data_IF_348805814538
#
_entry.id   IF_348805814538
#
_cell.length_a   1.000
_cell.length_b   1.000
_cell.length_c   1.000
_cell.angle_alpha   90.00
_cell.angle_beta   90.00
_cell.angle_gamma   90.00
#
_symmetry.space_group_name_H-M   'P 1'
#
loop_
_entity.id
_entity.type
_entity.pdbx_description
1 polymer ?
#
# COMPACT_ATOMS: atom_id res chain seq x y z
N UNK A 1 9.79 9.91 16.33
CA UNK A 1 8.67 10.25 15.21
C UNK A 1 9.33 9.06 14.26
N UNK A 2 8.65 8.52 13.33
CA UNK A 2 9.48 7.81 12.32
C UNK A 2 10.16 8.50 11.13
N UNK A 3 11.67 8.44 10.44
CA UNK A 3 12.20 8.89 10.07
C UNK A 3 11.75 9.63 8.49
N UNK A 4 10.75 8.64 7.94
CA UNK A 4 10.51 9.22 6.68
C UNK A 4 9.12 10.37 6.74
N UNK A 5 8.78 10.50 7.93
CA UNK A 5 7.67 11.70 8.85
C UNK A 5 8.83 13.02 9.08
N UNK A 6 9.59 12.54 9.48
CA UNK A 6 10.78 14.04 9.85
C UNK A 6 11.00 14.31 8.30
N UNK A 7 11.98 13.17 7.44
CA UNK A 7 12.39 13.48 6.11
C UNK A 7 10.84 14.68 5.44
N UNK A 8 9.90 13.87 6.01
CA UNK A 8 8.01 14.68 5.18
C UNK A 8 8.34 16.05 5.85
N UNK A 9 8.44 16.44 6.93
CA UNK A 9 8.34 18.26 7.41
C UNK A 9 9.67 18.71 7.47
N UNK A 10 10.86 18.29 7.41
CA UNK A 10 12.06 18.61 7.04
C UNK A 10 12.46 19.35 5.26
N UNK A 11 12.22 18.08 4.65
CA UNK A 11 12.65 18.44 3.24
C UNK A 11 11.57 18.53 1.91
N UNK A 12 10.35 17.40 2.67
CA UNK A 12 9.39 17.13 1.36
C UNK A 12 8.69 18.79 1.65
N UNK A 13 7.48 19.56 2.50
CA UNK A 13 6.93 20.70 2.81
C UNK A 13 7.41 21.62 2.11
N UNK A 14 8.93 21.88 2.37
CA UNK A 14 9.30 23.36 1.55
C UNK A 14 9.65 22.70 0.07
N UNK A 15 10.37 21.88 0.12
CA UNK A 15 10.50 21.59 -1.67
C UNK A 15 8.64 21.83 -2.84
N UNK A 16 7.79 21.26 -2.01
CA UNK A 16 6.77 21.40 -2.34
C UNK A 16 5.88 22.52 -2.84
N UNK A 17 6.47 23.27 -1.44
CA UNK A 17 5.52 24.82 -1.30
C UNK A 17 6.76 25.85 -2.52
N UNK A 18 7.44 25.63 -2.89
CA UNK A 18 8.07 26.07 -3.45
C UNK A 18 8.25 26.09 -4.82
N UNK A 19 7.59 24.48 -5.21
CA UNK A 19 7.22 23.95 -6.63
C UNK A 19 5.78 24.78 -7.36
N UNK A 20 4.99 24.14 -6.28
CA UNK A 20 3.86 24.84 -6.29
C UNK A 20 3.62 25.82 -6.14
N UNK A 21 3.79 26.86 -5.19
CA UNK A 21 3.55 27.73 -5.05
C UNK A 21 2.45 27.80 -3.78
N UNK A 22 2.67 26.78 -3.11
CA UNK A 22 1.35 26.95 -2.00
C UNK A 22 1.87 28.40 -0.81
N UNK A 23 0.86 28.71 -0.56
CA UNK A 23 0.71 30.37 0.20
C UNK A 23 0.66 30.06 1.61
N UNK A 24 -0.66 28.84 1.71
CA UNK A 24 -0.48 28.15 3.49
C UNK A 24 0.17 26.55 3.36
N UNK A 25 0.60 26.42 4.39
CA UNK A 25 1.65 25.46 4.62
C UNK A 25 1.02 23.97 4.84
N UNK A 26 -0.87 24.17 5.25
CA UNK A 26 -1.41 23.01 5.52
C UNK A 26 -1.95 23.15 4.15
N UNK A 27 -2.10 23.23 3.17
CA UNK A 27 -2.56 23.58 1.80
C UNK A 27 -1.40 22.11 0.81
N UNK A 28 -0.43 21.73 1.72
CA UNK A 28 0.79 21.20 1.07
C UNK A 28 0.07 19.97 1.21
N UNK A 29 -0.10 19.09 0.28
CA UNK A 29 -0.09 17.75 -0.19
C UNK A 29 0.82 16.64 1.00
N UNK A 30 -0.51 15.82 1.75
CA UNK A 30 0.68 15.03 2.56
C UNK A 30 -0.30 13.70 2.04
N UNK A 31 0.03 12.79 2.99
CA UNK A 31 -0.65 11.29 2.88
C UNK A 31 -1.00 11.07 4.50
N UNK A 32 -3.15 10.71 4.17
CA UNK A 32 -3.78 10.43 5.05
C UNK A 32 -3.45 8.92 5.64
N UNK A 33 -3.74 8.22 4.70
CA UNK A 33 -3.57 6.54 4.93
C UNK A 33 -3.04 5.98 3.97
N UNK A 34 -2.52 4.20 4.39
CA UNK A 34 -2.25 3.85 3.14
C UNK A 34 -2.90 2.45 3.44
N UNK A 35 -3.55 1.85 2.33
CA UNK A 35 -4.76 0.85 2.53
C UNK A 35 -3.95 -0.32 1.47
N UNK A 36 -3.46 -1.52 2.48
CA UNK A 36 -3.24 -3.09 1.59
C UNK A 36 -4.10 -3.99 1.98
N UNK A 37 -4.77 -4.38 0.88
CA UNK A 37 -5.46 -4.89 0.28
C UNK A 37 -4.75 -6.81 -0.09
N UNK A 38 -5.24 -7.29 0.34
CA UNK A 38 -4.83 -8.81 0.02
C UNK A 38 -6.44 -9.64 -0.58
N UNK A 39 -6.82 -9.72 -1.97
CA UNK A 39 -7.34 -10.69 -2.77
C UNK A 39 -7.34 -12.21 -2.61
N UNK A 40 -8.31 -12.56 -1.72
CA UNK A 40 -7.90 -14.67 -1.41
C UNK A 40 -8.88 -14.95 -1.56
N UNK A 41 -9.30 -15.06 -3.48
CA UNK A 41 -10.38 -15.38 -3.67
C UNK A 41 -10.68 -17.20 -3.26
N UNK A 42 -9.31 -17.77 -3.37
CA UNK A 42 -9.74 -19.27 -2.99
C UNK A 42 -10.23 -19.54 -1.11
N UNK A 43 -9.89 -18.17 -0.84
CA UNK A 43 -11.14 -18.41 0.44
C UNK A 43 -12.71 -18.86 -0.13
N UNK A 44 -13.46 -18.83 -1.20
CA UNK A 44 -14.34 -19.63 -1.52
C UNK A 44 -14.83 -21.45 -1.26
N UNK A 45 -13.57 -21.31 -1.52
CA UNK A 45 -13.27 -23.29 -1.42
C UNK A 45 -12.66 -23.31 0.01
N UNK A 46 -12.12 -22.71 0.38
CA UNK A 46 -11.53 -22.65 2.02
C UNK A 46 -11.57 -21.26 2.51
N UNK A 47 -12.04 -21.25 3.66
CA UNK A 47 -12.24 -20.15 4.50
C UNK A 47 -10.77 -19.86 4.98
N UNK A 48 -10.24 -21.18 5.55
CA UNK A 48 -8.50 -21.00 6.56
C UNK A 48 -7.32 -20.66 5.69
N UNK A 49 -7.35 -20.03 4.06
CA UNK A 49 -6.74 -19.11 3.53
C UNK A 49 -7.09 -18.24 3.84
N UNK A 50 -8.04 -17.29 4.00
CA UNK A 50 -8.41 -16.68 4.45
C UNK A 50 -7.65 -15.46 5.51
N UNK A 51 -7.93 -16.90 6.55
CA UNK A 51 -7.11 -16.67 7.82
C UNK A 51 -5.96 -16.84 7.54
N UNK A 52 -5.13 -17.79 7.26
CA UNK A 52 -3.78 -17.41 7.01
C UNK A 52 -3.20 -16.40 6.48
N UNK A 53 -3.82 -15.74 5.25
CA UNK A 53 -3.66 -14.26 4.76
C UNK A 53 -3.80 -12.74 5.22
N UNK A 54 -4.86 -13.45 6.11
CA UNK A 54 -5.17 -11.62 7.08
C UNK A 54 -4.16 -12.27 8.33
N UNK A 55 -3.62 -12.80 8.92
CA UNK A 55 -2.49 -13.36 9.58
C UNK A 55 -1.45 -12.87 9.26
N UNK A 56 -0.77 -13.44 7.80
CA UNK A 56 0.29 -13.08 7.08
C UNK A 56 -0.03 -11.33 6.83
N UNK A 57 -0.93 -10.57 5.90
CA UNK A 57 -1.00 -9.46 6.16
C UNK A 57 -0.85 -8.70 7.62
N UNK A 58 -1.09 -9.16 8.96
CA UNK A 58 -0.89 -8.86 10.24
C UNK A 58 0.50 -8.49 10.46
N UNK A 59 0.95 -9.58 10.10
CA UNK A 59 3.03 -9.37 10.32
C UNK A 59 3.59 -8.51 9.40
N UNK A 60 2.89 -8.21 8.37
CA UNK A 60 3.98 -7.29 7.47
C UNK A 60 3.40 -6.14 7.92
N UNK A 61 2.20 -5.49 8.07
CA UNK A 61 1.67 -4.48 8.53
C UNK A 61 1.96 -4.22 9.98
N UNK A 62 1.95 -5.02 10.75
CA UNK A 62 2.01 -4.48 12.72
C UNK A 62 0.50 -4.56 13.42
N UNK A 63 -0.38 -4.82 12.26
CA UNK A 63 -1.60 -4.68 12.56
C UNK A 63 -2.61 -5.43 12.55
N UNK A 64 -3.74 -5.63 13.01
CA UNK A 64 -4.72 -6.87 12.88
C UNK A 64 -5.65 -6.41 11.63
N UNK A 65 -5.23 -7.45 10.65
CA UNK A 65 -6.43 -7.25 9.31
C UNK A 65 -7.54 -7.82 9.44
N UNK A 66 -8.58 -6.86 9.25
CA UNK A 66 -9.36 -7.14 9.06
C UNK A 66 -10.35 -7.91 7.71
N UNK A 67 -11.09 -8.96 8.06
CA UNK A 67 -11.36 -9.92 7.29
C UNK A 67 -12.45 -9.35 6.18
N UNK A 68 -12.52 -9.05 5.04
CA UNK A 68 -13.41 -9.06 3.53
C UNK A 68 -13.97 -9.79 3.57
N UNK A 69 -15.56 -9.69 3.61
CA UNK A 69 -16.10 -10.49 3.19
C UNK A 69 -17.51 -9.84 2.03
N UNK A 70 -17.56 -10.85 1.09
CA UNK A 70 -18.51 -10.93 -0.42
C UNK A 70 -19.93 -9.85 0.15
N UNK A 71 -20.53 -9.03 -0.20
CA UNK A 71 -21.57 -8.11 -0.58
C UNK A 71 -22.48 -9.28 -1.22
N UNK A 72 -22.33 -9.56 -2.23
CA UNK A 72 -23.44 -10.09 -3.07
C UNK A 72 -23.35 -11.28 -3.24
N UNK A 73 -23.77 -12.68 -3.78
CA UNK A 73 -23.84 -13.55 -4.31
C UNK A 73 -24.08 -13.69 -5.70
N UNK A 74 -22.33 -14.17 -6.00
CA UNK A 74 -22.84 -14.37 -7.80
C UNK A 74 -22.14 -15.85 -8.06
N UNK A 75 -22.88 -16.45 -8.60
CA UNK A 75 -22.92 -17.95 -9.13
C UNK A 75 -21.75 -17.96 -9.92
N UNK A 76 -21.38 -17.86 -11.05
CA UNK A 76 -20.46 -17.57 -11.88
C UNK A 76 -18.86 -17.71 -11.14
N UNK A 77 -18.56 -16.72 -10.01
CA UNK A 77 -17.76 -17.11 -8.91
C UNK A 77 -17.83 -18.10 -8.07
N UNK A 78 -18.62 -18.42 -7.67
CA UNK A 78 -19.08 -19.82 -6.85
C UNK A 78 -19.35 -18.62 -5.19
N UNK A 79 -19.02 -17.55 -4.99
CA UNK A 79 -19.69 -16.62 -4.14
C UNK A 79 -20.80 -16.61 -3.65
N UNK A 80 -21.23 -16.49 -2.50
CA UNK A 80 -22.38 -16.28 -1.45
C UNK A 80 -22.05 -14.80 -0.36
N UNK A 81 -23.12 -14.28 -0.32
CA UNK A 81 -22.84 -13.00 0.41
C UNK A 81 -22.85 -13.68 1.90
N UNK A 82 -21.57 -13.00 2.59
CA UNK A 82 -21.18 -12.80 3.79
C UNK A 82 -19.94 -14.27 3.59
N UNK A 83 -19.56 -14.70 2.63
CA UNK A 83 -18.39 -15.50 2.47
C UNK A 83 -16.94 -15.08 2.64
N UNK A 84 -15.96 -15.20 3.33
CA UNK A 84 -14.15 -14.39 3.43
C UNK A 84 -13.76 -14.43 1.98
N UNK A 85 -13.38 -13.31 1.84
CA UNK A 85 -12.97 -13.28 0.24
C UNK A 85 -11.55 -12.60 -0.18
N UNK A 86 -11.42 -11.67 1.10
CA UNK A 86 -10.08 -11.29 0.96
C UNK A 86 -10.00 -11.14 2.69
N UNK A 87 -8.31 -9.84 2.88
CA UNK A 87 -8.53 -9.23 4.40
C UNK A 87 -7.55 -7.84 3.96
N UNK A 88 -7.78 -7.17 4.79
CA UNK A 88 -7.47 -5.69 4.36
C UNK A 88 -6.68 -5.04 5.88
N UNK A 89 -5.71 -4.10 5.90
CA UNK A 89 -5.32 -3.15 7.00
C UNK A 89 -5.61 -1.84 6.01
N UNK A 90 -5.74 -1.01 7.35
CA UNK A 90 -5.76 0.40 7.18
C UNK A 90 -4.84 0.86 7.62
N UNK A 91 -3.76 1.93 7.29
CA UNK A 91 -2.56 2.36 8.13
C UNK A 91 -2.59 3.61 8.23
N UNK A 92 -2.34 4.45 9.19
CA UNK A 92 -2.28 5.99 9.80
C UNK A 92 -1.43 6.43 10.59
N UNK A 93 -0.80 7.59 10.72
CA UNK A 93 0.05 8.14 11.34
C UNK A 93 1.02 7.74 11.24
N UNK A 94 1.69 7.31 12.51
CA UNK A 94 3.11 6.76 12.86
C UNK A 94 3.08 5.15 11.98
N UNK A 95 2.49 4.29 12.26
CA UNK A 95 2.72 3.28 11.45
C UNK A 95 2.70 3.44 9.79
N UNK A 96 1.36 4.22 9.60
CA UNK A 96 1.66 4.37 8.15
C UNK A 96 3.17 4.94 7.37
N UNK A 97 4.00 5.65 7.91
CA UNK A 97 5.26 5.76 7.96
C UNK A 97 6.58 5.11 7.69
N UNK A 98 6.31 4.13 8.69
CA UNK A 98 7.02 3.10 9.32
C UNK A 98 6.76 1.93 8.27
N UNK A 99 5.25 1.64 7.57
CA UNK A 99 5.18 0.59 6.71
C UNK A 99 5.95 1.12 5.46
N UNK A 100 5.95 2.65 5.13
CA UNK A 100 6.03 3.09 3.73
C UNK A 100 7.38 2.92 3.64
N UNK A 101 8.20 3.24 4.96
CA UNK A 101 9.47 3.46 4.96
C UNK A 101 10.40 1.69 4.45
N UNK A 102 9.85 0.88 5.54
CA UNK A 102 9.97 -0.43 5.31
C UNK A 102 10.09 -0.60 3.51
N UNK A 103 8.67 -0.72 2.83
CA UNK A 103 8.42 -0.75 1.56
C UNK A 103 9.25 -0.47 0.74
N UNK A 104 9.67 1.06 1.01
CA UNK A 104 10.80 1.67 0.10
C UNK A 104 11.60 1.28 -0.41
N UNK A 105 12.73 1.05 1.54
CA UNK A 105 13.90 0.94 1.46
C UNK A 105 13.99 -0.39 1.76
N UNK A 106 13.25 -1.42 1.77
CA UNK A 106 13.68 -2.66 2.09
C UNK A 106 12.79 -3.74 1.05
N UNK A 107 11.33 -3.35 0.83
CA UNK A 107 10.29 -4.53 -0.20
C UNK A 107 10.80 -4.33 -1.36
N UNK A 108 10.80 -2.78 -1.83
CA UNK A 108 10.79 -2.56 -3.11
C UNK A 108 12.38 -2.85 -3.84
N UNK A 109 13.32 -3.05 -3.61
CA UNK A 109 14.35 -3.41 -4.12
C UNK A 109 14.61 -5.03 -3.70
N UNK A 110 13.61 -5.71 -3.21
CA UNK A 110 13.80 -7.26 -3.25
C UNK A 110 13.07 -7.85 -4.56
N UNK A 111 11.96 -6.87 -5.18
CA UNK A 111 11.07 -7.67 -6.13
C UNK A 111 12.14 -8.04 -6.92
N UNK A 112 11.76 -8.95 -7.75
CA UNK A 112 12.69 -9.65 -8.76
C UNK A 112 12.77 -8.70 -9.72
N UNK A 113 13.66 -8.25 -10.56
CA UNK A 113 14.00 -7.32 -11.76
C UNK A 113 13.14 -6.17 -11.80
N UNK A 114 12.90 -5.31 -10.68
CA UNK A 114 13.40 -4.34 -10.28
C UNK A 114 13.58 -3.45 -11.37
N UNK A 115 12.08 -2.47 -11.88
CA UNK A 115 12.97 -1.45 -12.89
C UNK A 115 12.45 -0.41 -12.45
N UNK A 116 11.61 0.06 -11.28
CA UNK A 116 10.98 1.03 -10.46
C UNK A 116 9.29 1.05 -10.58
N UNK A 117 9.01 1.53 -9.64
CA UNK A 117 7.54 1.59 -9.89
C UNK A 117 6.26 1.85 -10.95
N UNK A 118 5.33 1.61 -11.62
CA UNK A 118 4.72 2.53 -12.91
C UNK A 118 4.14 3.82 -12.40
N UNK A 119 4.17 4.82 -12.82
CA UNK A 119 3.80 5.98 -12.89
C UNK A 119 2.10 5.83 -13.02
N UNK A 120 1.76 4.89 -13.71
CA UNK A 120 0.49 4.82 -14.10
C UNK A 120 -0.57 4.63 -13.05
N UNK A 121 -0.39 4.37 -11.95
CA UNK A 121 -1.01 3.87 -11.17
C UNK A 121 -1.76 4.87 -9.84
N UNK A 122 -2.02 6.14 -10.81
CA UNK A 122 -2.78 7.05 -10.32
C UNK A 122 -4.09 7.32 -10.82
N UNK A 123 -5.39 7.60 -10.02
CA UNK A 123 -6.15 7.39 -10.06
C UNK A 123 -6.84 8.99 -10.56
N UNK A 124 -6.00 9.11 -10.58
CA UNK A 124 -6.62 11.31 -11.67
C UNK A 124 -6.75 12.02 -10.34
N UNK A 125 -7.06 11.85 -8.82
CA UNK A 125 -7.12 12.31 -7.65
C UNK A 125 -6.26 12.54 -6.92
N UNK A 126 -4.90 12.02 -7.37
CA UNK A 126 -4.00 12.15 -6.47
C UNK A 126 -3.46 10.61 -5.22
N UNK A 127 -4.46 9.99 -5.51
CA UNK A 127 -4.08 8.31 -5.20
C UNK A 127 -3.42 7.83 -5.62
N UNK A 128 -2.64 7.08 -5.02
CA UNK A 128 -1.64 6.03 -6.04
C UNK A 128 -1.75 4.51 -5.46
N UNK A 129 -1.58 3.41 -6.28
CA UNK A 129 -1.90 2.67 -6.12
C UNK A 129 -1.01 1.45 -6.87
N UNK A 130 -0.35 0.55 -5.77
CA UNK A 130 1.17 -0.28 -6.24
C UNK A 130 0.53 -2.09 -6.21
N UNK A 131 0.86 -2.64 -7.24
CA UNK A 131 0.25 -4.12 -7.06
C UNK A 131 1.68 -5.05 -7.44
N UNK A 132 1.64 -5.44 -6.16
CA UNK A 132 2.81 -6.42 -5.58
C UNK A 132 2.63 -8.01 -6.26
N UNK A 133 3.54 -8.62 -6.34
CA UNK A 133 2.84 -10.02 -6.91
C UNK A 133 3.28 -11.06 -5.61
N UNK A 134 4.28 -10.86 -4.66
CA UNK A 134 4.54 -11.80 -4.29
C UNK A 134 4.72 -11.50 -2.48
N UNK A 135 4.15 -11.69 -1.44
CA UNK A 135 4.24 -10.86 -0.35
C UNK A 135 5.98 -11.42 0.24
N UNK A 136 6.62 -11.99 -0.20
CA UNK A 136 8.02 -12.81 0.56
C UNK A 136 9.12 -11.36 0.28
N UNK A 137 9.03 -10.44 -0.13
CA UNK A 137 9.21 -9.38 -0.45
C UNK A 137 9.42 -9.03 0.87
N UNK A 138 8.88 -8.99 1.82
CA UNK A 138 8.60 -8.81 3.14
C UNK A 138 9.65 -9.18 3.73
N UNK A 139 10.72 -8.93 4.88
CA UNK A 139 11.34 -9.82 5.63
C UNK A 139 10.73 -9.88 6.61
N UNK A 140 9.33 -9.89 7.65
CA UNK A 140 8.40 -10.28 8.46
C UNK A 140 8.27 -11.51 7.86
N UNK A 141 7.88 -11.92 6.55
CA UNK A 141 7.25 -13.24 6.10
C UNK A 141 8.23 -14.42 6.39
N UNK A 142 8.76 -15.32 6.84
CA UNK A 142 9.48 -16.67 6.35
C UNK A 142 9.06 -17.03 5.46
N UNK A 143 9.48 -18.03 4.52
CA UNK A 143 9.80 -18.60 3.48
C UNK A 143 9.01 -19.72 3.62
N UNK A 144 9.53 -20.50 4.87
CA UNK A 144 9.32 -21.92 4.66
C UNK A 144 8.06 -21.85 5.32
N UNK A 145 7.14 -21.60 5.93
CA UNK A 145 5.66 -20.86 6.46
C UNK A 145 4.79 -20.58 5.36
N UNK A 146 5.34 -20.31 4.22
CA UNK A 146 4.39 -20.00 3.06
C UNK A 146 3.90 -20.81 2.07
N UNK A 147 2.53 -21.17 1.87
CA UNK A 147 2.27 -22.42 1.19
C UNK A 147 1.99 -22.10 -0.17
N UNK A 148 1.68 -20.27 -0.41
CA UNK A 148 2.00 -20.40 -1.62
C UNK A 148 2.35 -18.92 -1.48
N UNK A 149 2.69 -18.42 -3.09
CA UNK A 149 2.26 -16.88 -3.23
C UNK A 149 1.12 -15.94 -3.28
N UNK A 150 0.93 -14.80 -2.97
CA UNK A 150 -0.08 -13.97 -2.86
C UNK A 150 0.23 -12.60 -3.25
N UNK A 151 -0.21 -12.66 -4.26
CA UNK A 151 -0.62 -10.33 -4.46
C UNK A 151 -1.02 -9.98 -3.77
N UNK A 152 -0.63 -8.63 -3.67
CA UNK A 152 -1.55 -7.34 -2.62
C UNK A 152 -1.56 -6.38 -3.61
N UNK A 153 -2.45 -5.54 -3.13
CA UNK A 153 -2.70 -3.91 -3.48
C UNK A 153 -2.22 -3.34 -2.29
N UNK A 154 -1.44 -1.80 -2.78
CA UNK A 154 -1.55 -1.48 -1.70
C UNK A 154 -1.65 0.60 -2.53
N UNK A 155 -2.46 0.78 -1.56
CA UNK A 155 -3.24 1.93 -2.20
C UNK A 155 -2.55 3.38 -0.95
N UNK A 156 -2.01 4.33 -1.65
CA UNK A 156 -1.83 5.20 -0.89
C UNK A 156 -2.59 6.65 -1.12
N UNK A 157 -3.50 6.99 0.23
CA UNK A 157 -4.12 7.85 0.02
C UNK A 157 -3.86 9.25 0.00
N UNK A 158 -3.69 10.33 -0.33
CA UNK A 158 -2.80 11.86 -0.30
C UNK A 158 -4.16 12.95 -0.40
N UNK A 159 -3.64 14.28 0.08
CA UNK A 159 -4.54 15.72 -0.33
C UNK A 159 -4.44 16.06 -1.08
N UNK A 160 -3.27 15.69 -2.10
CA UNK A 160 -3.51 16.16 -3.51
C UNK A 160 -4.68 16.22 -3.86
N UNK A 161 -4.81 17.33 -5.03
CA UNK A 161 -5.85 17.63 -5.69
C UNK A 161 -5.30 17.15 -7.40
N UNK A 162 -4.36 16.91 -7.87
CA UNK A 162 -3.76 16.69 -9.13
C UNK A 162 -2.88 15.28 -8.63
N UNK A 163 -2.64 14.39 -9.54
CA UNK A 163 -2.03 13.52 -9.76
C UNK A 163 0.14 13.72 -9.80
N UNK A 164 0.26 14.82 -10.44
CA UNK A 164 1.35 15.43 -10.55
C UNK A 164 1.67 16.25 -9.09
N UNK A 165 0.68 16.76 -8.22
CA UNK A 165 0.93 16.50 -6.81
C UNK A 165 1.74 15.56 -6.21
N UNK A 166 0.61 14.76 -6.15
CA UNK A 166 0.76 13.47 -5.20
C UNK A 166 2.08 13.12 -6.15
N UNK A 167 2.54 12.17 -7.32
CA UNK A 167 3.73 11.88 -8.24
C UNK A 167 4.87 12.57 -7.31
N UNK A 168 4.75 13.86 -7.41
CA UNK A 168 6.20 14.75 -6.97
C UNK A 168 6.23 14.57 -5.05
N UNK A 169 5.17 14.53 -4.21
CA UNK A 169 4.91 14.03 -3.07
C UNK A 169 5.66 12.33 -2.92
N UNK A 170 5.38 11.57 -3.63
CA UNK A 170 5.71 10.22 -3.70
C UNK A 170 7.31 10.47 -4.02
N UNK A 171 7.72 11.06 -4.98
CA UNK A 171 9.15 11.18 -5.15
C UNK A 171 9.91 11.33 -4.23
N UNK A 172 9.88 12.97 -3.60
CA UNK A 172 10.14 13.45 -2.89
C UNK A 172 10.24 12.66 -1.42
N UNK A 173 9.54 11.84 -0.96
CA UNK A 173 9.17 11.14 -0.02
C UNK A 173 10.61 9.97 -0.40
N UNK A 174 10.33 9.48 -1.88
CA UNK A 174 11.53 8.79 -1.73
C UNK A 174 11.10 7.32 -3.06
N UNK A 175 9.44 7.36 -3.25
CA UNK A 175 9.17 6.33 -4.21
C UNK A 175 10.14 6.15 -5.40
N UNK A 176 10.75 5.22 -5.64
CA UNK A 176 11.38 4.80 -7.01
C UNK A 176 10.60 4.88 -8.13
N UNK A 177 9.79 5.98 -8.70
CA UNK A 177 9.05 5.52 -10.14
C UNK A 177 10.12 5.37 -11.60
N UNK A 178 9.73 4.72 -12.23
CA UNK A 178 9.90 4.30 -13.61
C UNK A 178 10.21 5.38 -14.45
N UNK A 179 11.63 5.28 -14.63
CA UNK A 179 11.92 6.72 -15.53
C UNK A 179 11.15 6.25 -17.38
N UNK A 180 10.58 6.92 -17.94
CA UNK A 180 10.34 6.42 -19.36
C UNK A 180 11.64 6.66 -20.05
#
# INVERSE_FOLDING_TARGET
>A
MSRLKERYVADVVPALRKEFGYANVMAVPKITKVVVNMGLGEGTQNAKIVETGAEELGKITGQKAAVTRATKSIAQFKVRKGMPIGAMVTLRGERMYEFLDRLIAIALPRVRDFRGVSARGFDGRGNYTLGLRDQLMFPEIDYLKVDKSRGMNISVVTTAKTDEEARRLLQLIGMPFRQN
#
